data_IF_782827025560
#
_entry.id   IF_782827025560
#
_cell.length_a   1.000
_cell.length_b   1.000
_cell.length_c   1.000
_cell.angle_alpha   90.00
_cell.angle_beta   90.00
_cell.angle_gamma   90.00
#
_symmetry.space_group_name_H-M   'P 1'
#
loop_
_entity.id
_entity.type
_entity.pdbx_description
1 polymer ?
#
# COMPACT_ATOMS: atom_id res chain seq x y z
N UNK A 1 8.49 -19.00 7.56
CA UNK A 1 8.31 -17.93 6.49
C UNK A 1 8.94 -17.06 8.30
N UNK A 2 10.41 -17.39 8.07
CA UNK A 2 11.53 -16.25 8.98
C UNK A 2 10.78 -14.85 8.88
N UNK A 3 10.76 -14.88 10.55
CA UNK A 3 10.61 -12.91 10.22
C UNK A 3 11.14 -12.01 9.91
N UNK A 4 11.19 -10.71 9.30
CA UNK A 4 12.19 -9.70 8.81
C UNK A 4 12.76 -9.16 9.86
N UNK A 5 14.30 -8.84 10.53
CA UNK A 5 14.85 -9.20 11.17
C UNK A 5 14.56 -7.57 11.99
N UNK A 6 13.94 -6.49 10.91
CA UNK A 6 13.31 -5.60 11.00
C UNK A 6 12.20 -5.31 10.33
N UNK A 7 11.63 -4.23 11.54
CA UNK A 7 9.78 -4.34 10.98
C UNK A 7 9.58 -2.79 11.34
N UNK A 8 9.03 -2.03 10.20
CA UNK A 8 8.71 -0.51 10.79
C UNK A 8 8.23 -0.38 12.02
N UNK A 9 7.50 -0.94 12.83
CA UNK A 9 7.20 -0.84 14.47
C UNK A 9 8.57 -0.97 15.21
N UNK A 10 9.47 -1.97 14.51
CA UNK A 10 10.80 -1.17 15.74
C UNK A 10 11.37 -0.20 15.30
N UNK A 11 11.23 0.73 14.29
CA UNK A 11 11.80 2.40 13.84
C UNK A 11 11.04 2.77 14.62
N UNK A 12 9.63 2.38 14.59
CA UNK A 12 9.12 3.33 15.02
C UNK A 12 8.85 3.92 17.16
N UNK A 13 9.04 2.69 17.37
CA UNK A 13 9.24 2.25 19.03
C UNK A 13 10.57 3.07 18.96
N UNK A 14 11.59 2.95 18.29
CA UNK A 14 13.35 3.47 18.57
C UNK A 14 13.49 5.00 18.07
N UNK A 15 12.74 5.44 17.06
CA UNK A 15 12.88 6.71 16.93
C UNK A 15 11.40 7.31 16.93
N UNK A 16 10.60 7.14 17.13
CA UNK A 16 9.16 7.84 17.04
C UNK A 16 9.21 8.87 18.04
N UNK A 17 9.33 8.53 19.31
CA UNK A 17 9.25 9.58 20.32
C UNK A 17 10.17 10.87 19.63
N UNK A 18 11.71 10.63 19.55
CA UNK A 18 12.64 11.89 19.32
C UNK A 18 11.93 12.31 17.90
N UNK A 19 10.99 11.26 17.13
CA UNK A 19 10.73 12.23 15.54
C UNK A 19 9.31 13.25 15.85
N UNK A 20 8.40 12.81 16.85
CA UNK A 20 7.38 13.38 17.56
C UNK A 20 7.52 14.30 18.30
N UNK A 21 8.85 14.45 19.04
CA UNK A 21 9.42 15.87 19.34
C UNK A 21 9.56 16.74 18.57
N UNK A 22 10.61 16.50 17.81
CA UNK A 22 10.96 17.67 16.62
C UNK A 22 10.12 18.06 15.75
N UNK A 23 8.89 17.01 15.55
CA UNK A 23 7.86 17.26 14.12
C UNK A 23 6.64 17.35 14.66
N UNK A 24 6.39 16.80 15.93
CA UNK A 24 5.16 16.95 16.71
C UNK A 24 4.11 18.50 16.30
N UNK A 25 4.82 19.83 16.24
CA UNK A 25 3.99 20.89 15.61
C UNK A 25 3.36 20.58 14.36
N UNK A 26 3.84 19.71 13.01
CA UNK A 26 3.59 19.72 11.53
C UNK A 26 3.54 18.54 11.47
N UNK A 27 2.79 17.86 12.44
CA UNK A 27 1.69 15.98 12.16
C UNK A 27 0.61 16.67 12.44
N UNK A 28 0.14 15.70 11.46
CA UNK A 28 -1.53 15.40 11.41
C UNK A 28 -1.87 14.48 12.40
N UNK A 29 -3.16 14.85 13.19
CA UNK A 29 -4.31 13.78 14.41
C UNK A 29 -3.72 12.38 13.76
N UNK A 30 -3.87 12.41 12.46
CA UNK A 30 -3.85 10.95 11.33
C UNK A 30 -2.55 10.61 11.58
N UNK A 31 -1.49 11.29 11.14
CA UNK A 31 -0.20 10.28 11.48
C UNK A 31 0.13 10.05 12.52
N UNK A 32 0.08 11.18 13.55
CA UNK A 32 0.04 10.78 14.68
C UNK A 32 -0.49 9.26 15.50
N UNK A 33 -1.70 9.33 15.01
CA UNK A 33 -2.40 8.02 15.03
C UNK A 33 -2.12 6.83 14.77
N UNK A 34 -1.49 7.08 13.21
CA UNK A 34 -1.10 5.81 12.48
C UNK A 34 0.51 4.95 13.28
N UNK A 35 1.37 5.94 13.30
CA UNK A 35 2.29 5.70 14.64
C UNK A 35 2.09 4.88 15.27
N UNK A 36 1.40 5.26 16.35
CA UNK A 36 0.87 4.36 17.17
C UNK A 36 0.48 3.38 17.19
N UNK A 37 -0.77 3.04 16.33
CA UNK A 37 -1.01 1.93 15.94
C UNK A 37 -0.26 0.91 15.27
N UNK A 38 0.60 1.31 14.47
CA UNK A 38 2.01 0.19 14.22
C UNK A 38 2.82 -0.10 15.22
N UNK A 39 3.20 1.08 16.35
CA UNK A 39 4.23 0.28 17.39
C UNK A 39 3.46 -0.50 18.13
N UNK A 40 2.21 -0.70 18.38
CA UNK A 40 1.31 -1.76 19.11
C UNK A 40 0.91 -2.85 18.69
N UNK A 41 1.10 -2.51 17.10
CA UNK A 41 0.38 -3.85 16.18
C UNK A 41 0.90 -5.17 16.78
N UNK A 42 -0.05 -6.26 17.44
CA UNK A 42 0.26 -7.37 17.62
C UNK A 42 1.38 -7.38 18.50
N UNK A 43 0.78 -6.82 19.37
CA UNK A 43 1.43 -6.77 20.85
C UNK A 43 0.54 -6.75 22.33
N UNK A 44 0.80 -7.72 23.39
CA UNK A 44 -0.23 -7.06 24.40
C UNK A 44 -0.78 -5.99 24.47
N UNK A 45 -0.14 -5.06 24.30
CA UNK A 45 -1.22 -3.73 24.30
C UNK A 45 -2.54 -3.65 23.69
N UNK A 46 -2.99 -4.99 22.43
CA UNK A 46 -4.07 -4.53 22.16
C UNK A 46 -4.94 -6.06 22.51
N UNK A 47 -4.44 -6.82 23.79
CA UNK A 47 -4.74 -8.01 23.99
C UNK A 47 -4.75 -9.18 22.62
N UNK A 48 -4.90 -9.98 23.00
CA UNK A 48 -4.69 -11.54 22.55
C UNK A 48 -5.42 -12.54 22.46
N UNK A 49 -5.51 -14.07 22.51
CA UNK A 49 -5.98 -15.58 22.76
C UNK A 49 -4.35 -16.19 23.02
N UNK A 50 -5.01 -17.16 23.65
CA UNK A 50 -3.83 -17.82 23.89
C UNK A 50 -4.19 -19.51 22.85
N UNK A 51 -3.12 -19.53 22.11
CA UNK A 51 -3.29 -20.90 21.48
C UNK A 51 -3.24 -22.24 22.01
N UNK A 52 -3.38 -23.48 22.06
CA UNK A 52 -2.92 -24.86 22.59
C UNK A 52 -2.87 -25.64 21.12
N UNK A 53 -2.19 -26.52 21.16
CA UNK A 53 -1.70 -27.65 20.12
C UNK A 53 -2.44 -28.58 20.94
N UNK A 54 -3.53 -29.18 19.85
CA UNK A 54 -4.17 -30.66 21.11
C UNK A 54 -3.44 -31.68 21.12
N UNK A 55 -2.13 -31.54 20.23
CA UNK A 55 -1.55 -32.93 20.14
C UNK A 55 -0.53 -33.00 20.83
N UNK A 56 0.83 -31.54 20.94
CA UNK A 56 1.46 -31.77 21.68
C UNK A 56 1.61 -30.73 22.80
N UNK A 57 0.66 -29.77 23.39
CA UNK A 57 0.11 -28.82 24.18
C UNK A 57 1.12 -27.68 24.37
N UNK A 58 1.66 -26.98 22.97
CA UNK A 58 2.32 -26.29 22.52
C UNK A 58 1.76 -24.85 22.49
N UNK A 59 2.18 -24.13 23.70
CA UNK A 59 0.89 -22.91 23.48
C UNK A 59 2.08 -21.61 22.85
N UNK A 60 0.94 -20.52 22.10
CA UNK A 60 1.49 -19.71 21.49
C UNK A 60 0.51 -18.82 21.69
N UNK A 61 1.19 -17.39 22.02
CA UNK A 61 0.57 -16.38 22.40
C UNK A 61 -0.02 -15.53 20.74
N UNK A 62 -1.55 -14.65 20.69
CA UNK A 62 -1.61 -14.73 19.34
C UNK A 62 -2.51 -13.29 19.81
N UNK A 63 -1.28 -12.17 19.61
CA UNK A 63 -1.80 -10.83 20.01
C UNK A 63 -2.58 -9.89 18.65
N UNK A 64 -3.59 -9.70 19.24
CA UNK A 64 -4.52 -8.54 18.31
C UNK A 64 -3.82 -7.69 17.51
N UNK A 65 -4.11 -7.70 16.03
CA UNK A 65 -4.06 -6.38 15.12
C UNK A 65 -4.47 -5.14 15.70
N UNK A 66 -3.75 -4.23 15.02
CA UNK A 66 -4.17 -2.85 14.70
C UNK A 66 -5.33 -2.14 13.68
N UNK A 67 -5.58 -3.15 12.66
CA UNK A 67 -6.15 -3.20 11.67
C UNK A 67 -6.34 -1.61 10.95
N UNK A 68 -5.01 -1.07 11.06
CA UNK A 68 -4.80 0.33 10.36
C UNK A 68 -4.45 -0.08 8.93
N UNK A 69 -5.13 0.70 8.14
CA UNK A 69 -4.46 0.55 6.48
C UNK A 69 -3.55 1.24 6.07
N UNK A 70 -2.34 1.70 7.08
CA UNK A 70 -1.06 1.91 6.50
C UNK A 70 -0.18 1.21 7.65
N UNK A 71 -0.61 -0.16 8.20
CA UNK A 71 0.20 -1.10 9.08
C UNK A 71 1.16 -1.86 7.98
N UNK A 72 2.01 -1.98 7.83
CA UNK A 72 2.38 -3.04 6.91
C UNK A 72 2.18 -4.55 7.39
N UNK A 73 2.17 -4.94 8.64
CA UNK A 73 1.58 -6.33 8.96
C UNK A 73 0.44 -6.46 8.97
N UNK A 74 -0.76 -5.63 8.82
CA UNK A 74 -2.56 -5.73 8.77
C UNK A 74 -2.15 -6.03 6.79
N UNK A 75 -1.86 -4.87 6.15
CA UNK A 75 -1.72 -5.32 4.40
C UNK A 75 -1.33 -6.38 4.37
N UNK A 76 -0.84 -7.00 4.91
CA UNK A 76 0.13 -8.50 4.53
C UNK A 76 -1.08 -9.54 3.61
N UNK A 77 -1.90 -9.89 4.83
CA UNK A 77 -3.14 -10.85 4.13
C UNK A 77 -3.99 -9.87 3.14
N UNK A 78 -4.26 -8.76 3.02
CA UNK A 78 -5.50 -8.11 2.54
C UNK A 78 -4.20 -8.22 1.14
N UNK A 79 -3.46 -7.87 0.93
CA UNK A 79 -2.22 -7.98 -0.13
C UNK A 79 -2.46 -9.19 -1.22
N UNK A 80 -2.10 -10.35 -0.07
CA UNK A 80 -2.05 -11.77 -0.57
C UNK A 80 -3.30 -11.87 -1.44
N UNK A 81 -4.46 -11.81 -0.69
CA UNK A 81 -5.93 -11.94 -1.02
C UNK A 81 -6.19 -11.16 -2.29
N UNK A 82 -6.01 -10.12 -2.37
CA UNK A 82 -5.99 -9.09 -3.42
C UNK A 82 -4.82 -9.51 -5.08
N UNK A 83 -3.36 -10.73 -4.77
CA UNK A 83 -3.17 -10.89 -6.02
C UNK A 83 -3.63 -12.17 -6.06
N UNK A 84 -4.11 -12.67 -5.15
CA UNK A 84 -4.68 -14.38 -5.25
C UNK A 84 -5.92 -14.27 -6.83
N UNK A 85 -7.04 -13.08 -6.21
CA UNK A 85 -7.79 -12.45 -6.89
C UNK A 85 -7.53 -12.27 -8.18
N UNK A 86 -6.24 -11.39 -8.64
CA UNK A 86 -6.02 -10.85 -9.59
C UNK A 86 -5.80 -12.13 -10.24
N UNK A 87 -4.44 -13.01 -9.41
CA UNK A 87 -4.00 -14.65 -10.67
C UNK A 87 -4.93 -15.13 -11.12
N UNK A 88 -6.12 -15.50 -10.59
CA UNK A 88 -7.60 -16.26 -10.97
C UNK A 88 -8.02 -15.75 -12.36
N UNK A 89 -7.90 -14.22 -12.08
CA UNK A 89 -8.32 -13.76 -13.50
C UNK A 89 -7.60 -13.07 -14.42
N UNK A 90 -6.11 -13.95 -14.73
CA UNK A 90 -5.91 -13.49 -15.41
C UNK A 90 -5.95 -14.25 -16.99
N UNK A 91 -5.70 -14.44 -18.06
CA UNK A 91 -6.14 -14.67 -19.19
C UNK A 91 -5.05 -15.65 -19.79
N UNK A 92 -4.97 -16.59 -20.53
CA UNK A 92 -3.94 -17.09 -20.63
C UNK A 92 -3.12 -16.28 -22.32
N UNK A 93 -2.58 -15.35 -21.69
CA UNK A 93 -2.20 -14.21 -23.06
C UNK A 93 -1.07 -13.19 -22.77
N UNK A 94 -0.41 -12.50 -23.68
CA UNK A 94 0.44 -11.57 -23.07
C UNK A 94 0.23 -10.48 -22.88
N UNK A 95 1.14 -10.00 -21.85
CA UNK A 95 0.40 -9.04 -20.51
C UNK A 95 1.77 -8.02 -21.00
N UNK A 96 1.47 -6.76 -20.95
CA UNK A 96 2.06 -5.90 -20.64
C UNK A 96 2.18 -4.79 -19.71
N UNK A 97 3.13 -4.15 -19.45
CA UNK A 97 3.53 -3.27 -18.28
C UNK A 97 3.49 -1.78 -18.82
N UNK A 98 2.86 -1.11 -18.56
CA UNK A 98 2.53 0.21 -18.61
C UNK A 98 2.62 1.41 -18.04
N UNK A 99 3.33 2.31 -18.22
CA UNK A 99 3.76 3.02 -16.82
C UNK A 99 3.25 4.64 -17.44
N UNK A 100 2.18 5.52 -16.50
CA UNK A 100 2.12 6.84 -17.08
C UNK A 100 2.19 7.80 -15.46
N UNK A 101 3.58 8.60 -15.63
CA UNK A 101 3.67 9.51 -14.59
C UNK A 101 3.45 11.00 -14.76
N UNK A 102 3.03 11.58 -13.90
CA UNK A 102 2.67 12.50 -13.90
C UNK A 102 4.01 13.61 -13.25
N UNK A 103 4.45 15.09 -14.38
CA UNK A 103 5.38 15.67 -14.30
C UNK A 103 5.74 16.03 -12.77
N UNK A 104 6.91 16.20 -12.55
CA UNK A 104 7.28 16.58 -10.85
C UNK A 104 6.86 17.55 -10.08
N UNK A 105 6.59 18.98 -11.21
CA UNK A 105 5.79 20.22 -10.67
C UNK A 105 4.47 19.48 -10.25
N UNK A 106 3.99 18.76 -10.83
CA UNK A 106 2.26 18.23 -10.38
C UNK A 106 2.59 17.15 -9.12
N UNK A 107 3.55 16.49 -8.56
CA UNK A 107 3.47 16.24 -7.83
C UNK A 107 3.45 16.80 -6.16
N UNK A 108 3.85 17.33 -6.31
CA UNK A 108 3.80 18.77 -4.91
C UNK A 108 2.57 19.26 -5.17
N UNK A 109 1.48 19.40 -6.24
CA UNK A 109 0.02 19.62 -6.44
C UNK A 109 -0.67 18.45 -5.69
N UNK A 110 -0.40 16.95 -6.19
CA UNK A 110 -0.94 15.97 -5.98
C UNK A 110 -0.79 15.69 -4.61
N UNK A 111 -0.05 15.69 -3.65
CA UNK A 111 0.29 15.91 -2.45
C UNK A 111 -1.05 16.63 -1.60
N UNK A 112 -1.23 17.55 -1.77
CA UNK A 112 -1.97 18.17 -1.26
C UNK A 112 -3.52 18.56 -1.52
N UNK A 113 -3.91 17.03 -3.31
CA UNK A 113 -4.67 17.40 -3.59
C UNK A 113 -5.11 16.07 -3.96
N UNK A 114 -4.41 14.88 -3.28
CA UNK A 114 -4.47 13.33 -3.41
C UNK A 114 -5.96 12.84 -4.53
N UNK A 115 -7.35 13.76 -4.13
CA UNK A 115 -8.26 12.91 -4.59
C UNK A 115 -8.31 13.35 -5.91
N UNK A 116 -8.37 14.53 -6.47
CA UNK A 116 -8.62 15.01 -8.19
C UNK A 116 -7.43 14.89 -8.62
N UNK A 117 -6.10 14.63 -8.10
CA UNK A 117 -4.84 14.08 -9.25
C UNK A 117 -5.48 13.08 -9.35
N UNK A 118 -5.56 12.23 -8.73
CA UNK A 118 -5.11 10.77 -8.46
C UNK A 118 -6.50 10.50 -9.90
N UNK A 119 -7.51 10.91 -9.51
CA UNK A 119 -8.43 10.75 -10.26
C UNK A 119 -8.74 11.01 -11.97
N UNK A 120 -7.86 12.53 -12.04
CA UNK A 120 -7.26 12.89 -13.73
C UNK A 120 -6.24 11.63 -13.88
N UNK A 121 -5.42 11.63 -13.14
CA UNK A 121 -4.45 10.46 -13.59
C UNK A 121 -4.76 8.98 -13.96
N UNK A 122 -6.17 8.70 -13.24
CA UNK A 122 -6.20 7.48 -13.55
C UNK A 122 -7.72 7.49 -15.19
N UNK A 123 -8.44 8.40 -15.05
CA UNK A 123 -9.50 8.92 -16.40
C UNK A 123 -8.08 8.80 -17.56
N UNK A 124 -7.29 9.90 -17.54
CA UNK A 124 -6.51 10.22 -18.58
C UNK A 124 -5.65 9.05 -19.37
N UNK A 125 -5.21 7.94 -18.57
CA UNK A 125 -4.53 6.93 -18.51
C UNK A 125 -5.87 5.84 -19.22
N UNK A 126 -6.59 5.56 -18.70
CA UNK A 126 -7.83 4.81 -19.38
C UNK A 126 -8.15 5.30 -20.26
N UNK A 127 -8.17 6.75 -20.45
CA UNK A 127 -9.14 7.02 -22.00
C UNK A 127 -7.53 7.09 -23.23
N UNK A 128 -6.95 7.54 -22.90
CA UNK A 128 -5.23 7.16 -23.47
C UNK A 128 -5.41 5.84 -24.20
N UNK A 129 -5.47 4.60 -23.40
CA UNK A 129 -4.70 3.57 -23.10
C UNK A 129 -6.45 3.13 -24.44
N UNK A 130 -7.58 3.03 -24.19
CA UNK A 130 -8.95 2.68 -24.98
C UNK A 130 -8.61 3.87 -26.54
N UNK A 131 -8.23 4.88 -26.52
CA UNK A 131 -7.79 5.29 -27.76
C UNK A 131 -7.06 5.02 -28.45
N UNK A 132 -5.55 4.72 -28.24
CA UNK A 132 -4.79 4.07 -28.87
C UNK A 132 -4.82 2.78 -29.22
N UNK A 133 -5.79 1.78 -28.13
CA UNK A 133 -6.08 0.74 -29.06
C UNK A 133 -6.99 0.12 -29.73
N UNK A 134 -8.39 1.39 -29.95
CA UNK A 134 -9.44 1.30 -30.48
C UNK A 134 -8.34 1.56 -32.06
N UNK A 135 -7.62 2.34 -32.12
CA UNK A 135 -7.22 2.96 -33.66
C UNK A 135 -6.69 1.54 -34.70
N UNK A 136 -7.27 1.35 -35.68
CA UNK A 136 -6.83 0.17 -36.16
C UNK A 136 -5.27 0.29 -36.56
N UNK A 137 -4.50 1.87 -36.63
CA UNK A 137 -3.59 1.74 -36.97
C UNK A 137 -2.35 1.18 -36.18
N UNK A 138 -2.62 0.97 -34.88
CA UNK A 138 -1.68 0.24 -33.85
C UNK A 138 -2.62 -0.58 -33.39
N UNK A 139 -3.52 -1.30 -32.79
CA UNK A 139 -4.18 -2.48 -32.59
C UNK A 139 -5.52 -2.87 -32.78
N UNK A 140 -6.51 -1.88 -33.27
CA UNK A 140 -7.74 -2.30 -33.75
C UNK A 140 -8.36 -3.05 -33.15
N UNK A 141 -8.39 -3.14 -31.49
CA UNK A 141 -8.71 -3.69 -30.79
C UNK A 141 -9.39 -3.35 -29.70
N UNK A 142 -10.39 -3.61 -29.04
CA UNK A 142 -11.31 -3.51 -27.24
C UNK A 142 -10.30 -4.29 -26.36
N UNK A 143 -9.49 -3.51 -25.50
CA UNK A 143 -8.62 -3.86 -24.39
C UNK A 143 -9.43 -4.29 -23.07
N UNK A 144 -8.52 -5.15 -22.61
CA UNK A 144 -8.39 -5.32 -20.92
C UNK A 144 -7.61 -5.04 -19.96
N UNK A 145 -7.52 -4.05 -19.27
CA UNK A 145 -6.65 -3.46 -18.05
C UNK A 145 -6.90 -3.74 -17.00
N UNK A 146 -6.19 -3.28 -15.82
CA UNK A 146 -6.14 -2.52 -14.67
C UNK A 146 -5.28 -1.71 -14.37
N UNK A 147 -5.61 -0.87 -13.61
CA UNK A 147 -4.44 0.11 -12.74
C UNK A 147 -4.04 0.25 -11.49
N UNK A 148 -2.76 0.40 -11.28
CA UNK A 148 -2.41 0.36 -10.11
C UNK A 148 -1.72 1.43 -9.53
N UNK A 149 -2.55 2.35 -8.73
CA UNK A 149 -1.81 3.86 -8.10
C UNK A 149 -0.43 3.52 -7.32
N UNK A 150 0.78 3.85 -7.58
CA UNK A 150 2.17 3.59 -6.69
C UNK A 150 2.03 5.85 -6.74
N UNK A 151 2.52 6.08 -5.89
CA UNK A 151 2.48 7.58 -5.06
C UNK A 151 3.58 7.95 -4.55
N UNK A 152 4.70 6.45 -4.32
CA UNK A 152 5.98 6.88 -3.92
C UNK A 152 7.37 6.63 -4.20
N UNK A 153 8.68 7.52 -5.33
CA UNK A 153 9.47 6.77 -5.41
C UNK A 153 10.14 6.05 -4.62
N UNK A 154 11.46 5.44 -4.98
CA UNK A 154 12.50 4.85 -4.45
C UNK A 154 13.18 5.67 -2.75
N UNK A 155 13.05 6.94 -3.41
CA UNK A 155 13.62 7.87 -2.61
C UNK A 155 12.48 8.69 -1.32
N UNK A 156 11.83 7.61 -1.53
CA UNK A 156 10.54 8.47 -0.64
C UNK A 156 10.00 9.70 -1.07
N UNK A 157 10.18 10.65 -2.07
CA UNK A 157 9.56 11.35 -2.75
C UNK A 157 8.09 10.96 -3.12
N UNK A 158 7.16 11.70 -2.83
CA UNK A 158 6.00 11.81 -3.59
C UNK A 158 6.05 12.46 -5.62
N UNK A 159 5.67 10.45 -5.95
CA UNK A 159 5.79 10.13 -7.41
C UNK A 159 5.03 9.49 -7.93
N UNK A 160 3.52 10.39 -8.40
CA UNK A 160 2.23 9.27 -8.37
C UNK A 160 2.46 9.07 -10.00
N UNK A 161 1.93 7.93 -9.73
CA UNK A 161 2.10 7.05 -11.34
C UNK A 161 0.92 5.84 -11.19
N UNK A 162 0.21 5.42 -12.61
CA UNK A 162 -0.45 4.33 -12.64
C UNK A 162 -0.07 3.24 -13.83
#
# INVERSE_FOLDING_TARGET
MDRPKLEVADVFRRYGQAYRQNHGPSMSAEQRRVMAAIEVCRTAVLGGHLERCDKCGYEHNCFNSCRDRHCPKCQCLARAQWIEHRQAELLDCPYFHVVFTVPGEIAAIAYQNKEVVYDILFKSTAETLKTIAADPKHLGAEIGFFAVLHSWGQNLMPHPHS
#
